data_IF_040313454908
#
_entry.id   IF_040313454908
#
_cell.length_a   1.000
_cell.length_b   1.000
_cell.length_c   1.000
_cell.angle_alpha   90.00
_cell.angle_beta   90.00
_cell.angle_gamma   90.00
#
_symmetry.space_group_name_H-M   'P 1'
#
loop_
_entity.id
_entity.type
_entity.pdbx_description
1 polymer ?
#
# COMPACT_ATOMS: atom_id res chain seq x y z
N UNK A 1 -32.29 38.79 -11.31
CA UNK A 1 -31.65 38.73 -9.89
C UNK A 1 -30.86 37.27 -10.41
N UNK A 2 -29.56 37.92 -11.19
CA UNK A 2 -28.86 35.81 -11.48
C UNK A 2 -28.49 35.41 -10.51
N UNK A 3 -29.03 34.51 -10.27
CA UNK A 3 -28.20 33.23 -8.86
C UNK A 3 -26.79 32.84 -10.55
N UNK A 4 -25.91 33.30 -10.61
CA UNK A 4 -24.76 33.14 -11.32
C UNK A 4 -24.18 31.61 -10.75
N UNK A 5 -24.23 30.72 -10.98
CA UNK A 5 -24.11 29.38 -10.66
C UNK A 5 -22.34 29.10 -9.83
N UNK A 6 -22.74 29.46 -8.48
CA UNK A 6 -21.73 29.02 -8.02
C UNK A 6 -20.60 27.95 -8.45
N UNK A 7 -19.87 27.74 -9.22
CA UNK A 7 -19.07 26.82 -9.65
C UNK A 7 -17.70 26.37 -8.28
N UNK A 8 -17.89 25.40 -7.37
CA UNK A 8 -17.76 24.81 -6.64
C UNK A 8 -17.04 24.20 -7.46
N UNK A 9 -15.57 24.72 -8.12
CA UNK A 9 -14.05 23.93 -8.67
C UNK A 9 -14.01 23.40 -7.22
N UNK A 10 -13.81 22.20 -6.89
CA UNK A 10 -12.98 21.42 -6.10
C UNK A 10 -11.79 21.14 -6.41
N UNK A 11 -10.70 22.24 -5.51
CA UNK A 11 -9.57 22.35 -5.85
C UNK A 11 -8.88 21.29 -5.28
N UNK A 12 -8.32 20.03 -5.76
CA UNK A 12 -7.77 19.38 -4.64
C UNK A 12 -6.48 19.67 -4.84
N UNK A 13 -5.94 19.69 -3.43
CA UNK A 13 -4.79 20.09 -2.94
C UNK A 13 -3.62 19.47 -3.73
N UNK A 14 -2.69 20.20 -4.24
CA UNK A 14 -1.44 19.98 -5.18
C UNK A 14 -1.13 18.41 -5.06
N UNK A 15 -0.61 18.43 -3.16
CA UNK A 15 0.48 17.32 -2.96
C UNK A 15 -0.74 15.95 -2.83
N UNK A 16 -1.89 16.24 -2.33
CA UNK A 16 -3.24 15.18 -2.24
C UNK A 16 -2.88 14.37 -4.12
N UNK A 17 -3.51 15.71 -4.92
CA UNK A 17 -3.69 15.17 -6.19
C UNK A 17 -2.13 13.96 -6.54
N UNK A 18 -0.96 14.56 -6.57
CA UNK A 18 0.31 14.00 -6.94
C UNK A 18 0.57 12.27 -5.87
N UNK A 19 -0.14 12.26 -4.98
CA UNK A 19 0.01 11.18 -3.70
C UNK A 19 -1.16 10.01 -4.77
N UNK A 20 -2.17 10.57 -5.13
CA UNK A 20 -3.16 9.69 -5.81
C UNK A 20 -2.63 9.40 -7.65
N UNK A 21 -1.93 10.27 -7.86
CA UNK A 21 -1.15 10.26 -9.65
C UNK A 21 0.01 8.49 -9.23
N UNK A 22 0.82 9.01 -7.90
CA UNK A 22 1.77 8.43 -7.83
C UNK A 22 1.20 6.93 -7.34
N UNK A 23 -0.03 6.53 -6.97
CA UNK A 23 -0.46 5.49 -6.49
C UNK A 23 -1.01 4.46 -7.67
N UNK A 24 -1.67 5.33 -8.43
CA UNK A 24 -2.26 5.09 -10.30
C UNK A 24 -0.63 4.55 -10.74
N UNK A 25 0.23 5.07 -10.52
CA UNK A 25 1.36 4.61 -11.69
C UNK A 25 2.12 3.47 -11.02
N UNK A 26 2.01 3.66 -9.55
CA UNK A 26 2.78 2.08 -9.34
C UNK A 26 1.71 0.79 -9.52
N UNK A 27 0.45 1.05 -9.46
CA UNK A 27 -0.66 -0.15 -9.31
C UNK A 27 -0.88 -0.53 -11.15
N UNK A 28 -0.41 0.35 -11.97
CA UNK A 28 0.03 0.26 -13.44
C UNK A 28 0.93 -0.50 -13.65
N UNK A 29 2.12 -0.47 -12.59
CA UNK A 29 3.38 -0.82 -13.18
C UNK A 29 3.36 -2.51 -12.40
N UNK A 30 3.03 -2.70 -11.36
CA UNK A 30 2.33 -3.81 -11.00
C UNK A 30 1.39 -5.05 -11.88
N UNK A 31 0.78 -4.19 -12.58
CA UNK A 31 -0.19 -4.77 -13.58
C UNK A 31 0.45 -5.10 -14.65
N UNK A 32 1.69 -4.44 -15.01
CA UNK A 32 2.16 -4.44 -16.13
C UNK A 32 3.13 -5.99 -16.36
N UNK A 33 4.17 -6.51 -14.48
CA UNK A 33 4.54 -7.26 -14.37
C UNK A 33 3.91 -8.09 -14.34
N UNK A 34 2.49 -8.18 -13.56
CA UNK A 34 1.60 -9.43 -13.53
C UNK A 34 1.29 -10.01 -14.75
N UNK A 35 1.33 -8.91 -15.75
CA UNK A 35 0.59 -9.41 -17.04
C UNK A 35 1.55 -10.43 -17.85
N UNK A 36 3.27 -9.84 -17.55
CA UNK A 36 4.46 -9.96 -17.98
C UNK A 36 4.50 -11.88 -17.81
N UNK A 37 4.03 -11.78 -16.11
CA UNK A 37 4.52 -13.04 -15.69
C UNK A 37 3.23 -14.56 -15.71
N UNK A 38 2.07 -13.80 -16.18
CA UNK A 38 0.54 -14.54 -16.69
C UNK A 38 0.87 -14.90 -18.10
N UNK A 39 1.66 -13.87 -18.91
CA UNK A 39 2.15 -14.28 -20.35
C UNK A 39 3.54 -15.54 -20.40
N UNK A 40 4.30 -15.57 -19.56
CA UNK A 40 5.07 -16.62 -19.28
C UNK A 40 4.68 -17.66 -18.62
N UNK A 41 3.60 -17.82 -18.03
CA UNK A 41 3.15 -18.68 -17.50
C UNK A 41 2.51 -19.94 -18.78
N UNK A 42 1.83 -19.44 -19.57
CA UNK A 42 0.97 -19.30 -20.61
C UNK A 42 2.27 -20.55 -21.87
N UNK A 43 3.30 -19.92 -21.68
CA UNK A 43 4.29 -20.64 -22.48
C UNK A 43 5.02 -21.40 -21.74
N UNK A 44 4.35 -23.04 -22.49
CA UNK A 44 4.13 -24.19 -22.12
C UNK A 44 6.01 -24.65 -21.86
N UNK A 45 6.76 -24.45 -22.58
CA UNK A 45 7.92 -25.37 -22.95
C UNK A 45 8.78 -25.27 -22.26
N UNK A 46 8.75 -24.29 -21.01
CA UNK A 46 9.60 -23.63 -19.77
C UNK A 46 9.38 -24.04 -18.71
N UNK A 47 8.12 -24.09 -17.93
CA UNK A 47 7.18 -23.57 -16.72
C UNK A 47 7.93 -24.34 -15.65
N UNK A 48 9.23 -24.01 -15.02
CA UNK A 48 9.50 -24.69 -13.94
C UNK A 48 8.69 -24.25 -12.60
N UNK A 49 7.92 -25.23 -12.27
CA UNK A 49 7.35 -25.40 -11.45
C UNK A 49 8.00 -25.49 -10.19
N UNK A 50 8.27 -24.02 -9.53
CA UNK A 50 9.31 -23.62 -7.94
C UNK A 50 7.65 -23.69 -7.11
N UNK A 51 8.92 -24.35 -5.50
CA UNK A 51 7.81 -24.53 -4.37
C UNK A 51 8.35 -23.01 -3.75
N UNK A 52 7.32 -22.19 -3.40
CA UNK A 52 7.34 -21.05 -2.73
C UNK A 52 8.13 -21.18 -1.44
N UNK A 53 8.47 -20.91 -0.78
CA UNK A 53 9.10 -20.84 0.84
C UNK A 53 7.90 -20.25 2.02
N UNK A 54 7.49 -21.36 3.01
CA UNK A 54 6.37 -20.97 3.65
C UNK A 54 6.73 -19.06 4.20
N UNK A 55 8.04 -18.56 4.33
CA UNK A 55 8.44 -17.40 4.65
C UNK A 55 7.80 -16.25 3.95
N UNK A 56 7.07 -16.74 3.02
CA UNK A 56 6.62 -15.80 1.81
C UNK A 56 5.45 -14.84 2.12
N UNK A 57 4.72 -16.52 2.96
CA UNK A 57 3.02 -16.18 3.76
C UNK A 57 3.48 -15.68 4.66
N UNK A 58 4.22 -15.63 5.80
CA UNK A 58 4.61 -15.32 6.83
C UNK A 58 5.09 -13.41 6.82
N UNK A 59 5.40 -13.16 5.75
CA UNK A 59 5.69 -11.92 5.09
C UNK A 59 4.73 -11.08 4.73
N UNK A 60 3.63 -11.54 3.92
CA UNK A 60 2.37 -11.47 3.57
C UNK A 60 1.91 -11.08 4.43
N UNK A 61 1.88 -11.50 6.11
CA UNK A 61 0.52 -11.61 7.11
C UNK A 61 1.08 -10.24 7.84
N UNK A 62 2.70 -10.07 7.77
CA UNK A 62 3.07 -9.31 8.55
C UNK A 62 2.63 -7.60 8.17
N UNK A 63 2.89 -7.19 6.97
CA UNK A 63 3.03 -6.44 5.86
C UNK A 63 1.39 -6.07 6.27
N UNK A 64 0.13 -6.72 6.23
CA UNK A 64 -0.98 -6.58 6.41
C UNK A 64 -1.78 -6.24 7.99
N UNK A 65 -0.67 -6.60 8.59
CA UNK A 65 -0.56 -6.19 10.17
C UNK A 65 -0.08 -5.27 10.94
N UNK A 66 0.82 -4.32 9.41
CA UNK A 66 1.18 -3.03 9.61
C UNK A 66 0.43 -2.55 8.79
N UNK A 67 -0.65 -2.02 8.29
CA UNK A 67 -1.05 -1.74 7.40
C UNK A 67 -2.18 -1.52 8.64
N UNK A 68 -2.54 -2.23 9.03
CA UNK A 68 -3.95 -2.16 10.14
C UNK A 68 -3.17 -1.12 11.41
N UNK A 69 -1.96 -1.94 12.06
CA UNK A 69 -1.04 -0.66 12.63
C UNK A 69 -1.54 0.70 12.49
N UNK A 70 -0.70 1.05 11.65
CA UNK A 70 -0.77 2.47 10.78
C UNK A 70 -2.19 2.97 10.81
N UNK A 71 -3.97 2.56 10.17
CA UNK A 71 -4.64 2.61 10.28
C UNK A 71 -5.02 3.21 11.84
N UNK A 72 -4.59 2.03 12.98
CA UNK A 72 -4.72 2.46 14.12
C UNK A 72 -3.77 3.68 14.82
N UNK A 73 -2.56 4.08 14.50
CA UNK A 73 -2.24 5.29 14.30
C UNK A 73 -2.95 6.52 14.13
N UNK A 74 -3.57 6.11 12.64
CA UNK A 74 -4.45 7.63 12.47
C UNK A 74 -5.35 7.53 13.18
N UNK A 75 -6.06 6.33 13.50
CA UNK A 75 -7.50 6.34 14.53
C UNK A 75 -7.28 7.47 15.47
N UNK A 76 -6.25 6.89 16.34
CA UNK A 76 -5.60 7.38 18.03
C UNK A 76 -5.01 8.57 17.86
N UNK A 77 -4.80 9.61 16.37
CA UNK A 77 -3.92 10.64 16.09
C UNK A 77 -5.77 11.18 16.13
N UNK A 78 -6.87 10.86 15.73
CA UNK A 78 -7.64 11.66 15.98
C UNK A 78 -8.52 11.93 17.08
N UNK A 79 -8.39 10.96 17.78
CA UNK A 79 -8.35 10.46 18.94
C UNK A 79 -8.06 11.19 20.57
N UNK A 80 -6.69 12.32 19.56
CA UNK A 80 -5.75 13.34 20.66
C UNK A 80 -5.13 12.24 21.44
N UNK A 81 -4.85 10.76 21.36
CA UNK A 81 -4.62 9.98 22.00
C UNK A 81 -2.80 10.00 21.54
N UNK A 82 -2.22 11.03 21.86
CA UNK A 82 -0.69 11.07 21.20
C UNK A 82 0.40 10.07 21.58
N UNK A 83 0.51 9.51 22.67
CA UNK A 83 1.16 8.37 23.22
C UNK A 83 0.53 7.15 22.45
N UNK A 84 -0.37 7.29 22.10
CA UNK A 84 -1.26 5.40 21.60
C UNK A 84 -0.64 5.78 20.04
N UNK A 85 -0.81 6.76 19.15
CA UNK A 85 -0.32 7.11 17.97
C UNK A 85 1.10 7.03 17.67
N UNK A 86 2.01 7.52 18.98
CA UNK A 86 3.54 7.40 18.72
C UNK A 86 3.77 5.62 19.21
N UNK A 87 3.42 5.18 20.05
CA UNK A 87 3.23 3.72 20.05
C UNK A 87 2.78 2.72 18.34
N UNK A 88 2.17 3.13 17.75
CA UNK A 88 1.56 2.45 16.89
C UNK A 88 2.47 2.71 15.79
N UNK A 89 2.96 3.71 15.78
CA UNK A 89 3.69 4.50 14.29
C UNK A 89 5.27 3.60 14.40
N UNK A 90 5.70 3.40 15.84
CA UNK A 90 7.18 3.33 16.02
C UNK A 90 6.91 1.21 15.98
N UNK A 91 5.54 0.72 16.58
CA UNK A 91 5.06 -0.66 15.70
C UNK A 91 4.97 -0.77 14.15
N UNK A 92 4.54 0.32 13.66
CA UNK A 92 4.49 -0.09 12.54
C UNK A 92 5.73 0.39 11.81
N UNK A 93 6.59 0.57 11.76
CA UNK A 93 8.26 1.11 11.61
C UNK A 93 8.76 -0.57 11.98
N UNK A 94 9.03 -1.06 12.85
CA UNK A 94 9.42 -2.06 13.15
C UNK A 94 8.87 -3.46 12.15
N UNK A 95 7.31 -3.50 12.45
CA UNK A 95 6.75 -4.34 11.47
C UNK A 95 7.27 -4.22 9.95
N UNK A 96 7.32 -2.80 9.27
CA UNK A 96 7.72 -2.70 8.39
C UNK A 96 9.40 -3.25 7.95
N UNK A 97 10.15 -3.02 8.79
CA UNK A 97 12.01 -3.55 9.19
C UNK A 97 11.63 -5.36 8.86
N UNK A 98 11.01 -5.74 9.42
CA UNK A 98 10.39 -7.17 9.88
C UNK A 98 10.42 -7.94 8.37
N UNK A 99 9.11 -6.90 7.93
CA UNK A 99 8.94 -7.63 6.55
C UNK A 99 9.78 -7.66 5.51
N UNK A 100 10.56 -6.09 5.35
CA UNK A 100 12.07 -6.24 4.68
C UNK A 100 13.10 -7.36 5.14
N UNK A 101 13.28 -7.99 6.10
CA UNK A 101 14.20 -8.92 6.27
C UNK A 101 13.64 -10.39 6.33
N UNK A 102 12.45 -10.57 6.11
CA UNK A 102 11.49 -12.36 5.62
C UNK A 102 11.60 -12.10 4.18
N UNK A 103 12.01 -10.80 3.50
CA UNK A 103 12.14 -10.86 1.91
C UNK A 103 13.63 -11.18 1.18
N UNK A 104 14.17 -11.16 2.14
CA UNK A 104 16.02 -11.88 1.86
C UNK A 104 15.55 -13.40 1.94
#
# INVERSE_FOLDING_TARGET
>A
MSQVLQNRRSVIHPYKFNMWLAIVAMVMMFAAFTSAYVVKKADVSNWLVFELPVMFSYSAVIIVISSICMQLAYITFRRNRIGLHRLFMVATFFLGATFLVLQV
#
